data_IF_469104661670
#
_entry.id   IF_469104661670
#
_cell.length_a   1.000
_cell.length_b   1.000
_cell.length_c   1.000
_cell.angle_alpha   90.00
_cell.angle_beta   90.00
_cell.angle_gamma   90.00
#
_symmetry.space_group_name_H-M   'P 1'
#
loop_
_entity.id
_entity.type
_entity.pdbx_description
1 polymer ?
#
# COMPACT_ATOMS: atom_id res chain seq x y z
N UNK A 1 10.13 15.23 -6.23
CA UNK A 1 9.48 15.57 -6.82
C UNK A 1 8.33 13.98 -6.32
N UNK A 2 6.93 13.95 -5.62
CA UNK A 2 6.08 13.43 -5.12
C UNK A 2 4.96 12.73 -6.30
N UNK A 3 5.04 11.83 -6.49
CA UNK A 3 3.90 11.00 -7.29
C UNK A 3 2.64 10.90 -6.40
N UNK A 4 1.45 11.11 -6.72
CA UNK A 4 -0.26 10.76 -6.14
C UNK A 4 -0.33 9.46 -6.54
N UNK A 5 -0.57 8.73 -5.16
CA UNK A 5 -1.09 7.68 -5.14
C UNK A 5 -2.69 7.41 -4.90
N UNK A 6 -3.25 6.62 -5.77
CA UNK A 6 -4.89 6.67 -5.97
C UNK A 6 -4.99 4.65 -5.72
N UNK A 7 -6.39 4.45 -4.58
CA UNK A 7 -7.06 3.72 -4.96
C UNK A 7 -7.97 3.42 -4.90
N UNK A 8 -8.36 2.71 -5.55
CA UNK A 8 -10.10 2.28 -6.12
C UNK A 8 -10.43 1.19 -5.56
N UNK A 9 -11.15 1.48 -3.88
CA UNK A 9 -11.57 0.67 -2.97
C UNK A 9 -12.93 -0.37 -3.14
N UNK A 10 -13.15 0.01 -5.01
CA UNK A 10 -14.38 -1.13 -5.00
C UNK A 10 -13.54 -2.58 -5.77
N UNK A 11 -12.55 -1.86 -6.61
CA UNK A 11 -11.79 -3.21 -7.15
C UNK A 11 -10.44 -3.28 -6.94
N UNK A 12 -10.00 -2.68 -5.82
CA UNK A 12 -8.25 -2.73 -4.87
C UNK A 12 -7.03 -2.66 -5.90
N UNK A 13 -7.70 -1.91 -7.37
CA UNK A 13 -6.27 -0.82 -8.32
C UNK A 13 -6.64 0.49 -7.55
N UNK A 14 -4.94 0.12 -7.87
CA UNK A 14 -3.66 1.29 -7.37
C UNK A 14 -3.29 2.19 -8.64
N UNK A 15 -3.06 3.11 -8.48
CA UNK A 15 -2.68 3.84 -9.36
C UNK A 15 -1.50 5.26 -8.98
N UNK A 16 -0.75 5.17 -9.78
CA UNK A 16 0.42 6.55 -9.35
C UNK A 16 0.64 7.62 -10.59
N UNK A 17 -0.14 8.37 -10.11
CA UNK A 17 -0.37 9.50 -10.81
C UNK A 17 -1.68 8.70 -11.87
N UNK A 18 -1.55 8.69 -13.42
CA UNK A 18 -2.95 8.17 -14.31
C UNK A 18 -2.05 6.56 -14.25
N UNK A 19 -0.86 5.58 -14.00
CA UNK A 19 -0.34 4.69 -14.41
C UNK A 19 -1.15 3.47 -13.35
N UNK A 20 -1.62 2.82 -13.90
CA UNK A 20 -2.61 1.82 -13.00
C UNK A 20 -1.02 0.54 -12.74
N UNK A 21 -0.95 0.34 -11.53
CA UNK A 21 -0.57 -0.91 -11.01
C UNK A 21 -0.81 -1.90 -11.68
N UNK A 22 -0.44 -2.65 -12.60
CA UNK A 22 -0.51 -4.13 -13.44
C UNK A 22 0.63 -5.21 -13.74
N UNK A 23 0.26 -5.96 -14.38
CA UNK A 23 1.23 -6.82 -14.68
C UNK A 23 0.91 -6.93 -16.34
N UNK A 24 1.86 -7.10 -17.76
CA UNK A 24 1.79 -7.72 -18.74
C UNK A 24 1.34 -8.69 -19.17
N UNK A 25 1.60 -9.06 -20.60
CA UNK A 25 0.80 -10.42 -20.93
C UNK A 25 1.88 -11.41 -20.61
N UNK A 26 3.69 -11.11 -20.22
CA UNK A 26 4.76 -12.17 -19.58
C UNK A 26 4.25 -12.14 -18.24
N UNK A 27 3.40 -11.84 -17.60
CA UNK A 27 3.44 -11.79 -15.94
C UNK A 27 4.44 -10.65 -15.24
N UNK A 28 5.14 -10.25 -15.74
CA UNK A 28 6.20 -9.34 -15.22
C UNK A 28 5.21 -7.96 -15.05
N UNK A 29 5.89 -6.42 -14.00
CA UNK A 29 5.25 -5.43 -13.86
C UNK A 29 5.41 -4.52 -15.09
N UNK A 30 4.07 -4.45 -15.71
CA UNK A 30 4.08 -3.21 -16.68
C UNK A 30 4.72 -2.68 -17.07
N UNK A 31 5.29 -1.76 -18.26
CA UNK A 31 6.51 -1.19 -18.92
C UNK A 31 6.31 0.28 -18.10
N UNK A 32 5.07 0.86 -18.07
CA UNK A 32 4.94 1.69 -17.70
C UNK A 32 5.05 2.07 -15.93
N UNK A 33 4.55 0.97 -15.63
CA UNK A 33 4.88 1.11 -13.84
C UNK A 33 6.48 0.82 -13.45
N UNK A 34 6.81 -0.06 -14.13
CA UNK A 34 8.61 -0.71 -14.46
C UNK A 34 9.09 0.51 -14.28
N UNK A 35 8.72 1.92 -15.36
CA UNK A 35 9.72 2.52 -15.58
C UNK A 35 9.77 3.45 -14.50
N UNK A 36 8.96 3.92 -13.22
CA UNK A 36 8.80 4.36 -12.24
C UNK A 36 9.77 3.68 -11.18
N UNK A 37 10.24 2.31 -11.09
CA UNK A 37 10.40 1.63 -10.19
C UNK A 37 12.16 1.81 -10.16
N UNK A 38 12.78 1.21 -9.24
CA UNK A 38 13.84 0.83 -9.17
C UNK A 38 14.39 -0.75 -9.84
N UNK A 39 15.61 -1.18 -9.99
CA UNK A 39 15.43 -2.92 -9.98
C UNK A 39 15.01 -4.03 -8.94
N UNK A 40 14.23 -4.69 -9.67
CA UNK A 40 13.61 -5.77 -8.92
C UNK A 40 14.32 -6.63 -8.02
N UNK A 41 13.90 -6.93 -6.68
CA UNK A 41 14.53 -7.50 -5.61
C UNK A 41 13.83 -8.84 -5.46
N UNK A 42 14.62 -10.34 -5.63
CA UNK A 42 14.13 -11.53 -5.06
C UNK A 42 13.85 -11.72 -3.93
N UNK A 43 12.30 -11.63 -3.29
CA UNK A 43 12.24 -11.96 -1.58
C UNK A 43 12.16 -13.37 -1.49
N UNK A 44 12.22 -13.89 -0.15
CA UNK A 44 12.78 -14.97 0.24
C UNK A 44 11.27 -15.93 -0.38
N UNK A 45 9.98 -15.55 -0.44
CA UNK A 45 9.16 -16.33 -0.75
C UNK A 45 9.23 -16.46 -2.59
N UNK A 46 10.24 -15.81 -2.64
CA UNK A 46 10.19 -16.23 -4.86
C UNK A 46 9.20 -14.90 -5.74
N UNK A 47 8.88 -14.40 -4.66
CA UNK A 47 7.77 -13.02 -5.32
C UNK A 47 8.99 -12.17 -5.58
N UNK A 48 9.14 -11.17 -7.12
CA UNK A 48 9.59 -9.83 -7.63
C UNK A 48 8.81 -8.96 -6.53
N UNK A 49 9.62 -8.30 -6.50
CA UNK A 49 9.60 -7.14 -5.20
C UNK A 49 10.22 -5.80 -6.13
N UNK A 50 9.21 -5.07 -6.19
CA UNK A 50 9.72 -3.65 -7.13
C UNK A 50 8.73 -2.25 -6.09
N UNK A 51 10.52 -1.22 -5.85
CA UNK A 51 10.17 -0.43 -4.79
C UNK A 51 10.03 0.85 -6.16
N UNK A 52 9.48 1.38 -5.72
CA UNK A 52 8.75 3.23 -6.49
C UNK A 52 9.53 4.10 -5.96
N UNK A 53 11.07 4.56 -6.94
CA UNK A 53 12.23 5.80 -6.67
C UNK A 53 11.76 6.68 -6.33
N UNK A 54 10.51 7.16 -6.71
CA UNK A 54 10.13 8.73 -6.47
C UNK A 54 9.12 8.11 -4.85
N UNK A 55 8.95 9.09 -3.86
CA UNK A 55 8.02 8.99 -3.28
C UNK A 55 6.85 9.66 -3.30
N UNK A 56 5.74 8.98 -2.48
CA UNK A 56 4.39 9.03 -3.23
C UNK A 56 3.51 9.44 -1.81
N UNK A 57 2.51 10.36 -2.26
CA UNK A 57 1.47 10.59 -1.74
C UNK A 57 0.52 10.03 -1.74
N UNK A 58 -0.27 9.21 -0.45
CA UNK A 58 -1.41 9.30 -0.36
C UNK A 58 -2.26 9.63 0.64
N UNK A 59 -3.70 10.64 -0.20
CA UNK A 59 -4.20 11.42 0.56
C UNK A 59 -3.59 12.89 1.77
N UNK A 60 -2.34 12.75 0.54
CA UNK A 60 -1.49 14.39 1.08
C UNK A 60 -0.01 13.77 2.22
N UNK A 61 -0.38 12.51 2.77
CA UNK A 61 0.92 12.04 3.04
C UNK A 61 1.90 10.96 2.39
N UNK A 62 3.18 11.90 2.43
CA UNK A 62 4.39 11.15 2.30
C UNK A 62 4.58 9.91 2.37
N UNK A 63 5.01 8.93 1.66
CA UNK A 63 5.11 7.20 1.96
C UNK A 63 6.03 6.76 0.33
N UNK A 64 6.63 5.63 0.81
CA UNK A 64 7.20 4.82 0.22
C UNK A 64 6.20 3.90 -0.14
N UNK A 65 6.49 3.67 -1.46
CA UNK A 65 5.62 2.94 -2.36
C UNK A 65 6.09 0.82 -2.92
N UNK A 66 6.07 0.15 -2.31
CA UNK A 66 6.56 -1.50 -3.10
C UNK A 66 5.42 -2.36 -3.52
N UNK A 67 5.50 -3.19 -4.59
CA UNK A 67 4.59 -3.98 -4.97
C UNK A 67 5.41 -5.10 -5.64
N UNK A 68 4.43 -6.15 -4.88
CA UNK A 68 4.91 -7.73 -4.68
C UNK A 68 4.13 -7.80 -5.89
N UNK A 69 5.13 -8.95 -6.81
CA UNK A 69 4.09 -9.43 -7.96
C UNK A 69 5.15 -10.64 -8.41
N UNK A 70 4.13 -12.13 -8.18
CA UNK A 70 4.46 -13.63 -7.99
C UNK A 70 3.35 -14.54 -8.63
N UNK A 71 4.25 -15.09 -9.66
CA UNK A 71 2.68 -16.16 -10.43
C UNK A 71 2.18 -15.74 -11.55
N UNK A 72 2.77 -14.29 -12.27
CA UNK A 72 2.42 -13.51 -13.00
C UNK A 72 1.21 -12.74 -12.91
N UNK A 73 1.22 -12.12 -11.12
CA UNK A 73 0.14 -11.51 -10.82
C UNK A 73 0.56 -10.32 -9.63
N UNK A 74 -0.18 -9.25 -9.66
CA UNK A 74 0.32 -8.66 -8.71
C UNK A 74 0.16 -9.00 -7.44
N UNK A 75 0.93 -9.42 -6.29
CA UNK A 75 0.72 -9.98 -5.01
C UNK A 75 0.09 -9.32 -3.62
N UNK A 76 0.70 -7.82 -3.82
CA UNK A 76 0.50 -6.68 -2.99
C UNK A 76 1.21 -5.51 -3.10
N UNK A 77 0.67 -4.68 -2.40
CA UNK A 77 1.07 -2.91 -2.69
C UNK A 77 1.43 -2.54 -1.05
N UNK A 78 2.50 -2.56 -1.06
CA UNK A 78 2.74 -1.48 0.52
C UNK A 78 2.83 -0.38 0.33
N UNK A 79 2.21 0.35 1.49
CA UNK A 79 2.61 2.06 1.32
C UNK A 79 2.96 2.64 2.56
N UNK A 80 4.21 2.67 2.68
CA UNK A 80 4.98 2.71 3.72
C UNK A 80 5.58 4.38 4.38
N UNK A 81 4.20 5.09 5.32
CA UNK A 81 4.24 6.54 5.49
C UNK A 81 5.15 6.71 6.16
N UNK A 82 6.23 8.13 5.91
CA UNK A 82 7.05 8.86 6.41
C UNK A 82 6.12 9.33 7.47
N UNK A 83 7.00 9.06 8.37
CA UNK A 83 6.64 9.69 10.09
C UNK A 83 5.44 10.02 10.27
N UNK A 84 5.37 8.85 11.72
CA UNK A 84 3.35 9.21 12.07
C UNK A 84 4.19 10.16 13.68
N UNK A 85 3.41 11.47 13.61
CA UNK A 85 2.88 11.35 15.17
C UNK A 85 2.44 10.21 16.16
N UNK A 86 3.10 9.77 17.22
CA UNK A 86 2.75 8.97 18.14
C UNK A 86 0.76 9.32 17.91
N UNK A 87 0.37 8.20 18.59
CA UNK A 87 -0.92 8.08 19.08
C UNK A 87 -1.19 7.22 20.04
N UNK A 88 -1.74 7.57 21.15
CA UNK A 88 -0.97 7.19 22.53
C UNK A 88 -1.98 5.56 23.37
N UNK A 89 -3.04 5.19 22.35
CA UNK A 89 -3.76 3.63 22.83
C UNK A 89 -3.77 2.76 21.43
N UNK A 90 -3.82 3.63 20.38
CA UNK A 90 -4.57 2.81 19.19
C UNK A 90 -4.16 3.86 17.49
N UNK A 91 -3.63 2.48 16.87
CA UNK A 91 -3.36 2.58 15.24
C UNK A 91 -5.10 3.86 14.76
N UNK A 92 -5.88 3.35 15.19
CA UNK A 92 -7.26 3.99 14.81
C UNK A 92 -7.05 5.73 14.99
N UNK A 93 -6.44 6.19 16.22
CA UNK A 93 -6.01 7.29 16.61
C UNK A 93 -5.21 8.21 15.29
N UNK A 94 -4.77 7.40 14.26
CA UNK A 94 -3.68 8.01 13.57
C UNK A 94 -4.80 8.49 12.33
N UNK A 95 -3.98 9.98 12.55
CA UNK A 95 -5.09 11.10 10.99
C UNK A 95 -4.60 10.60 9.78
N UNK A 96 -3.84 9.44 9.77
CA UNK A 96 -3.40 9.07 8.32
C UNK A 96 -4.26 7.86 8.02
N UNK A 97 -4.86 7.00 9.11
CA UNK A 97 -5.65 5.83 9.46
C UNK A 97 -6.90 6.43 9.22
N UNK A 98 -7.14 7.38 9.62
CA UNK A 98 -9.01 8.32 9.30
C UNK A 98 -8.85 8.63 8.38
N UNK A 99 -8.20 9.25 7.60
CA UNK A 99 -7.99 10.26 6.34
C UNK A 99 -8.39 8.80 5.45
N UNK A 100 -7.24 7.47 5.26
CA UNK A 100 -7.91 6.69 4.10
C UNK A 100 -8.94 6.03 4.14
N UNK A 101 -9.71 6.01 5.86
CA UNK A 101 -10.87 5.31 6.29
C UNK A 101 -11.96 6.29 5.97
N UNK A 102 -12.13 7.27 5.99
CA UNK A 102 -12.28 8.45 5.44
C UNK A 102 -13.07 8.43 3.96
N UNK A 103 -11.75 8.27 3.08
CA UNK A 103 -11.43 8.45 1.62
C UNK A 103 -12.05 7.21 1.05
N UNK A 104 -11.89 5.80 1.84
CA UNK A 104 -12.42 4.82 1.25
C UNK A 104 -14.19 4.44 1.34
N UNK A 105 -14.31 4.79 2.88
CA UNK A 105 -15.58 4.99 2.74
C UNK A 105 -16.21 3.19 3.55
N UNK A 106 -14.99 2.67 3.61
CA UNK A 106 -14.82 1.20 4.25
C UNK A 106 -15.27 1.20 5.55
N UNK A 107 -14.99 0.34 6.50
CA UNK A 107 -15.54 0.21 7.98
C UNK A 107 -14.22 0.12 8.50
N UNK A 108 -13.62 0.80 9.55
CA UNK A 108 -12.52 0.11 10.40
C UNK A 108 -12.49 -0.78 10.90
N UNK A 109 -12.13 -1.92 11.27
CA UNK A 109 -12.09 -3.07 12.52
C UNK A 109 -10.57 -3.06 13.09
N UNK A 110 -10.32 -2.67 14.34
CA UNK A 110 -8.99 -2.89 15.00
C UNK A 110 -9.14 -4.11 15.88
N UNK A 111 -8.33 -5.49 15.32
CA UNK A 111 -8.40 -6.80 16.40
C UNK A 111 -7.14 -6.34 17.75
N UNK A 112 -6.36 -5.34 17.28
CA UNK A 112 -4.89 -5.33 18.45
C UNK A 112 -4.96 -3.48 18.15
N UNK A 113 -4.26 -2.66 18.93
CA UNK A 113 -4.03 -2.08 18.91
C UNK A 113 -3.15 -1.07 18.05
N UNK A 114 -2.71 -1.94 17.65
CA UNK A 114 -1.25 -1.75 16.49
C UNK A 114 -1.64 -2.18 14.87
N UNK A 115 -2.84 -2.44 14.62
CA UNK A 115 -3.35 -2.87 13.11
C UNK A 115 -4.98 -2.30 13.26
N UNK A 116 -5.14 -2.24 12.00
CA UNK A 116 -6.78 -1.72 11.95
C UNK A 116 -7.05 -2.44 10.17
N UNK A 117 -8.24 -2.95 9.75
CA UNK A 117 -8.60 -3.46 8.85
C UNK A 117 -9.48 -2.30 8.17
N UNK A 118 -9.29 -2.04 6.88
CA UNK A 118 -10.45 -1.26 6.11
C UNK A 118 -11.44 -2.96 5.73
N UNK A 119 -12.78 -2.63 5.83
CA UNK A 119 -13.43 -3.87 5.44
C UNK A 119 -14.71 -3.80 4.85
N UNK A 120 -15.39 -3.56 4.41
CA UNK A 120 -15.25 -5.13 3.40
C UNK A 120 -14.12 -4.90 2.21
N UNK A 121 -13.20 -5.60 1.50
CA UNK A 121 -12.51 -5.17 0.10
C UNK A 121 -12.96 -6.76 -0.25
N UNK A 122 -13.84 -6.99 -1.33
CA UNK A 122 -14.35 -7.81 -2.00
C UNK A 122 -12.81 -8.40 -3.14
N UNK A 123 -11.72 -7.85 -3.39
CA UNK A 123 -10.30 -7.84 -4.13
C UNK A 123 -9.29 -8.86 -2.95
N UNK A 124 -9.57 -8.69 -1.81
CA UNK A 124 -8.11 -9.24 -1.09
C UNK A 124 -8.44 -8.55 0.30
N UNK A 125 -7.45 -7.93 0.70
CA UNK A 125 -7.06 -7.54 2.44
C UNK A 125 -6.78 -5.71 2.07
N UNK A 126 -6.98 -5.16 3.82
CA UNK A 126 -6.78 -3.87 3.29
C UNK A 126 -6.27 -3.67 4.94
N UNK A 127 -5.02 -3.78 5.25
CA UNK A 127 -4.34 -3.89 6.49
C UNK A 127 -3.03 -2.76 7.05
N UNK A 128 -3.75 -1.70 7.66
CA UNK A 128 -2.76 -0.93 8.32
C UNK A 128 -1.90 -1.61 9.78
N UNK A 129 -0.46 -1.81 9.98
CA UNK A 129 0.17 -2.07 11.13
C UNK A 129 0.96 -1.29 10.92
N UNK A 130 1.38 -0.95 12.84
CA UNK A 130 2.32 -0.37 12.94
C UNK A 130 3.12 -0.73 13.72
N UNK A 131 4.28 -0.39 13.40
CA UNK A 131 6.25 -1.28 14.33
C UNK A 131 6.16 0.03 15.36
N UNK A 132 5.87 -0.24 16.52
CA UNK A 132 6.08 0.56 17.82
C UNK A 132 8.01 0.80 18.02
N UNK A 133 8.87 -0.42 17.28
CA UNK A 133 10.10 -0.20 17.60
C UNK A 133 10.64 0.80 16.73
N UNK A 134 10.09 0.66 15.49
CA UNK A 134 10.48 1.36 13.86
C UNK A 134 9.99 2.92 13.82
N UNK A 135 8.94 3.09 14.86
CA UNK A 135 8.06 3.88 14.30
C UNK A 135 7.50 4.27 13.18
N UNK A 136 7.13 2.84 12.59
CA UNK A 136 6.90 2.52 10.82
C UNK A 136 5.26 2.25 11.15
N UNK A 137 4.30 3.06 10.11
CA UNK A 137 2.83 2.97 9.67
C UNK A 137 3.06 2.81 8.06
N UNK A 138 2.27 1.20 8.07
CA UNK A 138 2.63 0.57 6.88
C UNK A 138 0.71 0.53 6.26
N UNK A 139 0.65 0.69 5.22
CA UNK A 139 -1.07 0.53 4.54
C UNK A 139 -0.66 -0.67 3.69
N UNK A 140 -0.92 -2.22 3.73
CA UNK A 140 -1.14 -3.32 3.29
C UNK A 140 -2.06 -3.76 2.54
N UNK A 141 -2.22 -3.52 1.34
CA UNK A 141 -2.38 -4.23 -0.15
C UNK A 141 -2.57 -6.04 -0.49
N UNK A 142 -3.77 -6.75 0.03
CA UNK A 142 -2.99 -8.00 -0.43
C UNK A 142 -4.13 -8.62 -1.04
N UNK A 143 -3.47 -8.99 -2.63
CA UNK A 143 -4.82 -9.58 -3.21
C UNK A 143 -5.02 -11.34 -2.91
N UNK A 144 -6.48 -11.19 -3.38
CA UNK A 144 -6.59 -13.07 -3.51
C UNK A 144 -5.95 -13.90 -4.74
#
# INVERSE_FOLDING_TARGET
>A
MTLALQIDWATGAVHLEQVRIDVDAGGALAADVQALCGAPETTRSGALRYRVTKKVALRGYAAACVIDVAGGRVRGVAVLFELIRFFDASITESKIVQAVAAASGLRVASPHPTKAMLEPCPWGKAEFAFDPRQGDLTLELQYA
#
